data_IF_947648590018
#
_entry.id   IF_947648590018
#
_cell.length_a   1.000
_cell.length_b   1.000
_cell.length_c   1.000
_cell.angle_alpha   90.00
_cell.angle_beta   90.00
_cell.angle_gamma   90.00
#
_symmetry.space_group_name_H-M   'P 1'
#
loop_
_entity.id
_entity.type
_entity.pdbx_description
1 polymer ?
#
# COMPACT_ATOMS: atom_id res chain seq x y z
N UNK A 1 -35.45 -16.53 -5.72
CA UNK A 1 -35.05 -16.27 -4.58
C UNK A 1 -34.62 -14.64 -5.30
N UNK A 2 -34.51 -13.74 -4.34
CA UNK A 2 -34.34 -12.22 -5.14
C UNK A 2 -32.58 -12.29 -5.36
N UNK A 3 -32.17 -11.21 -6.69
CA UNK A 3 -30.98 -11.43 -7.02
C UNK A 3 -30.21 -10.51 -5.71
N UNK A 4 -29.02 -10.68 -5.37
CA UNK A 4 -28.05 -10.63 -4.56
C UNK A 4 -26.97 -9.81 -4.81
N UNK A 5 -26.63 -8.50 -4.35
CA UNK A 5 -25.69 -7.74 -5.43
C UNK A 5 -24.76 -7.62 -3.67
N UNK A 6 -23.59 -7.47 -4.30
CA UNK A 6 -22.82 -7.06 -3.26
C UNK A 6 -22.09 -5.47 -3.30
N UNK A 7 -22.64 -4.48 -2.34
CA UNK A 7 -21.79 -2.93 -2.69
C UNK A 7 -20.82 -3.05 -1.99
N UNK A 8 -19.69 -2.34 -2.59
CA UNK A 8 -18.81 -1.68 -2.14
C UNK A 8 -19.05 -0.77 -1.32
N UNK A 9 -18.74 -0.87 -0.11
CA UNK A 9 -19.53 0.36 0.95
C UNK A 9 -18.58 1.72 1.43
N UNK A 10 -18.36 2.93 1.02
CA UNK A 10 -17.69 3.99 1.58
C UNK A 10 -18.00 4.47 2.79
N UNK A 11 -19.76 4.37 2.88
CA UNK A 11 -20.47 5.55 4.02
C UNK A 11 -21.39 6.09 2.97
N UNK A 12 -20.94 6.89 2.29
CA UNK A 12 -21.66 7.82 1.63
C UNK A 12 -22.91 7.53 0.98
N UNK A 13 -23.26 6.40 0.86
CA UNK A 13 -24.73 6.33 -0.59
C UNK A 13 -25.71 5.46 0.17
N UNK A 14 -26.88 5.63 0.12
CA UNK A 14 -28.11 4.64 0.53
C UNK A 14 -27.79 2.99 0.04
N UNK A 15 -27.91 2.17 0.43
CA UNK A 15 -27.12 0.79 -0.50
C UNK A 15 -28.58 0.57 -1.26
N UNK A 16 -30.00 0.98 -0.85
CA UNK A 16 -30.88 0.37 -1.20
C UNK A 16 -31.37 1.22 -2.47
N UNK A 17 -31.30 2.63 -2.19
CA UNK A 17 -31.20 3.19 -3.40
C UNK A 17 -30.00 3.15 -4.62
N UNK A 18 -28.89 3.19 -4.32
CA UNK A 18 -27.88 2.59 -5.13
C UNK A 18 -27.86 2.05 -6.07
N UNK A 19 -28.40 0.72 -5.77
CA UNK A 19 -28.70 -0.66 -6.31
C UNK A 19 -29.86 -0.97 -7.01
N UNK A 20 -31.67 0.46 -7.18
CA UNK A 20 -32.37 0.14 -7.94
C UNK A 20 -33.33 -0.67 -7.07
N UNK A 21 -33.51 -0.91 -5.63
CA UNK A 21 -34.61 -1.27 -4.89
C UNK A 21 -34.96 -2.30 -4.33
N UNK A 22 -34.84 -2.95 -6.19
CA UNK A 22 -35.62 -4.37 -5.95
C UNK A 22 -34.34 -5.53 -5.91
N UNK A 23 -33.61 -5.28 -5.13
CA UNK A 23 -32.05 -6.74 -5.24
C UNK A 23 -31.84 -6.31 -3.17
N UNK A 24 -31.30 -7.66 -3.35
CA UNK A 24 -30.89 -7.80 -2.08
C UNK A 24 -29.14 -7.49 -1.47
N UNK A 25 -29.42 -6.43 -0.81
CA UNK A 25 -28.11 -5.36 -0.95
C UNK A 25 -27.14 -6.16 0.15
N UNK A 26 -26.04 -6.83 0.21
CA UNK A 26 -25.26 -6.99 1.19
C UNK A 26 -23.87 -5.68 0.77
N UNK A 27 -23.62 -4.80 2.18
CA UNK A 27 -23.13 -3.52 2.56
C UNK A 27 -21.67 -4.06 2.67
N UNK A 28 -20.95 -4.32 1.72
CA UNK A 28 -19.27 -4.87 2.22
C UNK A 28 -18.38 -3.19 2.45
N UNK A 29 -17.73 -2.95 3.46
CA UNK A 29 -16.61 -1.56 3.45
C UNK A 29 -15.29 -2.40 4.16
N UNK A 30 -14.76 -1.88 3.20
CA UNK A 30 -13.32 -2.29 3.87
C UNK A 30 -12.43 -1.39 4.26
N UNK A 31 -12.48 -1.56 5.22
CA UNK A 31 -12.03 -0.35 6.54
C UNK A 31 -10.05 -1.05 6.70
N UNK A 32 -9.35 0.27 6.13
CA UNK A 32 -7.58 1.16 6.52
C UNK A 32 -7.60 1.79 7.29
N UNK A 33 -8.49 2.52 8.06
CA UNK A 33 -8.15 3.09 9.29
C UNK A 33 -8.52 4.57 8.75
N UNK A 34 -8.59 4.47 7.15
CA UNK A 34 -8.81 6.33 7.28
C UNK A 34 -10.15 7.05 7.92
N UNK A 35 -10.88 6.08 8.22
CA UNK A 35 -12.16 6.57 8.94
C UNK A 35 -11.89 6.78 10.80
N UNK A 36 -12.08 7.57 11.93
CA UNK A 36 -12.02 7.53 12.80
C UNK A 36 -13.10 6.74 13.77
N UNK A 37 -13.77 6.27 12.75
CA UNK A 37 -15.09 5.53 13.14
C UNK A 37 -15.79 4.35 13.46
N UNK A 38 -16.07 4.18 14.55
CA UNK A 38 -16.45 2.98 15.00
C UNK A 38 -16.87 1.83 13.66
N UNK A 39 -16.41 1.06 13.29
CA UNK A 39 -17.32 -0.11 12.41
C UNK A 39 -18.44 -0.80 12.74
N UNK A 40 -18.84 -0.31 13.95
CA UNK A 40 -20.65 -0.72 14.38
C UNK A 40 -21.77 0.59 13.66
N UNK A 41 -20.52 1.90 13.76
CA UNK A 41 -21.59 2.41 13.30
C UNK A 41 -21.71 2.88 11.82
N UNK A 42 -20.70 2.30 11.11
CA UNK A 42 -20.48 2.49 9.39
C UNK A 42 -21.84 1.48 9.31
N UNK A 43 -21.42 0.04 9.80
CA UNK A 43 -22.71 -1.34 9.63
C UNK A 43 -23.61 -0.77 9.99
N UNK A 44 -23.91 -0.15 11.27
CA UNK A 44 -25.85 0.56 11.31
C UNK A 44 -25.75 1.48 10.24
N UNK A 45 -25.27 2.24 10.06
CA UNK A 45 -25.50 3.32 8.77
C UNK A 45 -26.01 2.45 7.55
N UNK A 46 -25.45 1.23 6.93
CA UNK A 46 -26.00 0.69 6.29
C UNK A 46 -27.18 -0.14 6.24
N UNK A 47 -27.20 -0.51 7.09
CA UNK A 47 -28.55 -0.90 7.44
C UNK A 47 -29.85 0.09 7.36
N UNK A 48 -29.72 0.78 8.01
CA UNK A 48 -30.66 2.04 8.24
C UNK A 48 -31.26 2.37 6.53
N UNK A 49 -29.74 2.13 6.12
CA UNK A 49 -30.18 2.65 4.26
C UNK A 49 -30.46 1.77 3.22
N UNK A 50 -30.91 0.27 4.25
CA UNK A 50 -31.24 -0.95 3.61
C UNK A 50 -30.84 -1.91 3.14
N UNK A 51 -29.45 -2.10 3.42
CA UNK A 51 -28.68 -3.31 3.11
C UNK A 51 -29.29 -4.47 4.17
N UNK A 52 -29.43 -6.07 3.51
CA UNK A 52 -30.22 -7.17 4.20
C UNK A 52 -28.69 -7.06 5.12
N UNK A 53 -27.88 -7.76 4.21
CA UNK A 53 -26.63 -7.93 5.44
C UNK A 53 -25.61 -6.31 5.24
N UNK A 54 -24.84 -6.01 6.04
CA UNK A 54 -23.41 -5.05 6.23
C UNK A 54 -22.19 -5.53 6.80
N UNK A 55 -21.04 -5.68 6.33
CA UNK A 55 -20.01 -6.02 7.17
C UNK A 55 -18.75 -4.77 6.73
N UNK A 56 -17.94 -5.14 7.92
CA UNK A 56 -16.82 -3.80 7.96
C UNK A 56 -15.32 -5.21 8.09
N UNK A 57 -14.25 -4.91 7.02
CA UNK A 57 -13.30 -5.43 6.92
C UNK A 57 -12.16 -4.89 7.00
N UNK A 58 -11.80 -5.40 8.27
CA UNK A 58 -10.36 -4.40 8.93
C UNK A 58 -9.20 -5.14 7.94
N UNK A 59 -8.87 -4.50 6.66
CA UNK A 59 -7.62 -4.58 5.86
C UNK A 59 -6.42 -3.77 6.21
N UNK A 60 -5.99 -3.55 7.59
CA UNK A 60 -4.98 -2.12 7.68
C UNK A 60 -3.40 -3.47 7.37
N UNK A 61 -3.47 -4.41 8.40
CA UNK A 61 -2.63 -5.61 8.17
C UNK A 61 -2.42 -5.94 6.98
N UNK A 62 -3.34 -6.24 6.39
CA UNK A 62 -3.43 -6.92 4.82
C UNK A 62 -3.28 -6.03 3.62
N UNK A 63 -3.28 -4.88 4.03
CA UNK A 63 -2.81 -3.80 2.83
C UNK A 63 -1.79 -3.32 3.04
N UNK A 64 -0.86 -3.54 4.23
CA UNK A 64 0.51 -3.69 4.32
C UNK A 64 1.33 -4.68 4.11
N UNK A 65 1.07 -5.85 4.53
CA UNK A 65 2.23 -7.02 4.20
C UNK A 65 1.59 -7.03 3.00
N UNK A 66 0.24 -7.27 2.14
CA UNK A 66 0.03 -8.01 0.97
C UNK A 66 0.10 -7.14 -0.30
N UNK A 67 0.10 -5.82 0.22
CA UNK A 67 -0.05 -4.91 -1.14
C UNK A 67 1.10 -3.99 -1.05
N UNK A 68 1.43 -3.28 -0.01
CA UNK A 68 2.60 -2.27 0.64
C UNK A 68 3.46 -2.65 0.79
N UNK A 69 4.48 -4.07 0.73
CA UNK A 69 5.61 -4.82 1.02
C UNK A 69 5.65 -5.02 -0.19
N UNK A 70 5.09 -5.76 -1.40
CA UNK A 70 5.68 -6.08 -2.49
C UNK A 70 5.74 -5.05 -3.34
N UNK A 71 5.09 -4.02 -3.38
CA UNK A 71 5.27 -2.39 -3.84
C UNK A 71 6.44 -1.81 -3.51
N UNK A 72 6.66 -1.92 -2.30
CA UNK A 72 8.28 -1.26 -1.55
C UNK A 72 9.53 -2.37 -2.12
N UNK A 73 9.39 -3.58 -2.03
CA UNK A 73 10.06 -4.76 -3.06
C UNK A 73 10.24 -4.04 -4.44
N UNK A 74 9.07 -3.82 -4.68
CA UNK A 74 9.24 -3.13 -6.42
C UNK A 74 9.93 -2.33 -6.49
N UNK A 75 10.37 -1.47 -5.36
CA UNK A 75 10.56 0.36 -5.55
C UNK A 75 9.29 0.95 -5.94
N UNK A 76 8.12 0.47 -6.11
CA UNK A 76 7.01 1.14 -6.68
C UNK A 76 5.77 1.56 -5.70
N UNK A 77 6.37 1.74 -4.41
CA UNK A 77 5.12 2.01 -3.21
C UNK A 77 4.37 3.01 -3.61
N UNK A 78 5.01 4.32 -4.37
CA UNK A 78 3.97 4.89 -4.94
C UNK A 78 3.67 5.37 -6.47
N UNK A 79 2.52 5.92 -6.55
CA UNK A 79 1.31 6.41 -5.66
C UNK A 79 0.51 5.31 -4.80
N UNK A 80 0.29 5.24 -3.75
CA UNK A 80 -0.15 4.25 -2.85
C UNK A 80 -1.61 3.62 -2.99
N UNK A 81 -2.45 5.02 -3.75
CA UNK A 81 -3.80 4.53 -3.93
C UNK A 81 -4.17 3.31 -5.41
N UNK A 82 -3.06 3.39 -6.07
CA UNK A 82 -3.55 2.48 -6.49
C UNK A 82 -3.46 1.13 -6.40
N UNK A 83 -3.16 0.92 -5.24
CA UNK A 83 -3.00 -0.48 -4.71
C UNK A 83 -4.29 -0.53 -3.83
N UNK A 84 -5.28 0.16 -3.45
CA UNK A 84 -6.74 -0.05 -2.65
C UNK A 84 -7.47 -0.93 -3.80
N UNK A 85 -7.73 -0.02 -4.89
CA UNK A 85 -8.76 -1.07 -6.02
C UNK A 85 -8.68 -2.61 -5.74
N UNK A 86 -7.42 -2.90 -6.37
CA UNK A 86 -7.56 -4.61 -6.37
C UNK A 86 -7.44 -5.01 -4.80
N UNK A 87 -7.41 -4.61 -3.81
CA UNK A 87 -7.97 -5.78 -1.98
C UNK A 87 -9.20 -5.24 -2.02
N UNK A 88 -9.90 -4.16 -2.85
CA UNK A 88 -11.65 -4.04 -2.01
C UNK A 88 -12.16 -5.22 -2.93
N UNK A 89 -11.58 -5.17 -4.54
CA UNK A 89 -11.98 -6.51 -5.57
C UNK A 89 -12.19 -7.52 -4.65
N UNK A 90 -10.69 -8.04 -4.23
CA UNK A 90 -10.91 -9.24 -3.52
C UNK A 90 -11.80 -9.51 -2.57
N UNK A 91 -11.89 -8.65 -1.89
CA UNK A 91 -12.21 -8.71 -0.74
C UNK A 91 -14.23 -8.86 -1.27
N UNK A 92 -14.63 -8.17 -2.36
CA UNK A 92 -15.75 -8.00 -2.50
C UNK A 92 -16.13 -9.08 -3.43
N UNK A 93 -15.39 -10.14 -3.93
CA UNK A 93 -15.46 -11.03 -4.85
C UNK A 93 -15.65 -11.85 -3.51
N UNK A 94 -15.20 -12.05 -2.46
CA UNK A 94 -14.94 -13.09 -1.17
C UNK A 94 -16.39 -13.11 -1.01
N UNK A 95 -16.66 -11.77 -0.54
CA UNK A 95 -18.32 -11.55 0.14
C UNK A 95 -19.62 -12.09 -1.05
N UNK A 96 -19.09 -11.65 -1.94
CA UNK A 96 -19.79 -12.62 -3.03
C UNK A 96 -20.29 -13.49 -2.96
N UNK A 97 -19.36 -14.63 -2.99
CA UNK A 97 -19.14 -16.26 -2.95
C UNK A 97 -19.70 -16.25 -1.72
N UNK A 98 -19.57 -15.72 -0.57
CA UNK A 98 -19.86 -16.43 1.21
C UNK A 98 -21.25 -15.77 0.74
N UNK A 99 -22.04 -14.81 0.58
CA UNK A 99 -23.44 -14.44 -0.25
C UNK A 99 -24.39 -15.19 -0.79
N UNK A 100 -23.57 -15.70 -1.97
CA UNK A 100 -24.42 -16.31 -3.13
C UNK A 100 -24.49 -15.12 -4.07
N UNK A 101 -23.81 -13.87 -4.07
CA UNK A 101 -24.32 -13.00 -5.06
C UNK A 101 -23.91 -12.87 -6.21
N UNK A 102 -24.62 -12.78 -7.20
CA UNK A 102 -24.29 -12.66 -8.80
C UNK A 102 -23.49 -11.51 -9.47
N UNK A 103 -23.50 -10.24 -8.43
CA UNK A 103 -23.20 -9.13 -9.04
C UNK A 103 -22.54 -8.27 -7.93
N UNK A 104 -21.56 -7.39 -8.23
CA UNK A 104 -20.65 -6.72 -7.49
C UNK A 104 -20.88 -5.22 -7.71
N UNK A 105 -21.19 -3.76 -6.85
CA UNK A 105 -21.75 -2.76 -7.24
C UNK A 105 -20.70 -2.00 -6.98
N UNK A 106 -20.64 -0.54 -7.43
CA UNK A 106 -19.38 -0.36 -6.89
C UNK A 106 -19.91 1.72 -7.13
N UNK A 107 -18.83 2.58 -6.76
CA UNK A 107 -19.20 4.07 -6.81
C UNK A 107 -18.00 4.57 -7.16
N UNK A 108 -16.99 3.56 -7.80
CA UNK A 108 -15.66 4.18 -8.46
C UNK A 108 -15.76 4.83 -9.44
N UNK A 109 -14.46 5.84 -9.58
CA UNK A 109 -15.03 6.23 -10.84
C UNK A 109 -13.25 6.56 -11.65
N UNK A 110 -13.38 6.96 -12.70
CA UNK A 110 -12.11 7.48 -13.69
C UNK A 110 -11.16 6.16 -13.14
N UNK A 111 -9.70 6.45 -12.78
CA UNK A 111 -8.59 4.85 -13.06
C UNK A 111 -9.25 3.81 -12.29
N UNK A 112 -9.54 4.67 -10.91
CA UNK A 112 -9.69 3.45 -10.17
C UNK A 112 -11.30 2.38 -10.40
N UNK A 113 -12.25 3.05 -10.96
CA UNK A 113 -12.87 2.11 -11.77
C UNK A 113 -12.31 1.03 -12.13
N UNK A 114 -11.31 1.28 -13.40
CA UNK A 114 -10.80 0.31 -14.39
C UNK A 114 -10.04 -0.58 -13.17
N UNK A 115 -9.16 -0.63 -12.44
CA UNK A 115 -8.44 -0.94 -11.79
C UNK A 115 -9.55 -1.56 -10.43
N UNK A 116 -10.28 -1.36 -10.11
CA UNK A 116 -11.30 -1.91 -9.85
C UNK A 116 -12.50 -3.34 -10.37
N UNK A 117 -12.60 -2.83 -11.65
CA UNK A 117 -13.31 -3.77 -12.17
C UNK A 117 -12.78 -4.86 -13.30
N UNK A 118 -11.57 -4.36 -13.51
CA UNK A 118 -10.41 -5.29 -13.88
C UNK A 118 -9.96 -6.23 -13.10
N UNK A 119 -9.44 -5.58 -11.66
CA UNK A 119 -9.66 -6.88 -10.75
C UNK A 119 -10.80 -7.79 -10.33
N UNK A 120 -11.74 -7.54 -10.44
CA UNK A 120 -12.88 -8.16 -10.43
C UNK A 120 -13.28 -9.07 -11.59
N UNK A 121 -12.97 -8.78 -12.77
CA UNK A 121 -13.19 -9.67 -13.70
C UNK A 121 -11.58 -10.77 -13.98
N UNK A 122 -10.79 -10.44 -13.24
CA UNK A 122 -9.68 -11.26 -12.94
C UNK A 122 -9.99 -12.37 -12.40
N UNK A 123 -10.40 -11.35 -11.04
CA UNK A 123 -10.93 -12.70 -9.99
C UNK A 123 -12.21 -13.91 -10.12
N UNK A 124 -13.10 -13.24 -10.74
CA UNK A 124 -14.39 -13.88 -11.11
C UNK A 124 -15.21 -12.90 -12.33
N UNK A 125 -14.63 -13.98 -13.01
CA UNK A 125 -15.03 -13.38 -14.53
C UNK A 125 -16.71 -13.77 -14.52
N UNK A 126 -17.49 -14.30 -13.98
CA UNK A 126 -18.56 -14.76 -13.71
C UNK A 126 -19.79 -13.97 -13.17
N UNK A 127 -19.35 -13.19 -12.43
CA UNK A 127 -19.65 -11.78 -11.72
C UNK A 127 -20.22 -10.66 -12.85
N UNK A 128 -21.38 -10.28 -12.31
CA UNK A 128 -21.57 -8.67 -12.98
C UNK A 128 -21.21 -7.91 -12.37
N UNK A 129 -20.85 -6.83 -12.99
CA UNK A 129 -19.91 -5.52 -12.10
C UNK A 129 -20.63 -4.39 -12.92
N UNK A 130 -21.32 -3.40 -11.92
CA UNK A 130 -22.05 -2.45 -12.02
C UNK A 130 -21.42 -1.43 -11.03
N UNK A 131 -21.68 -0.51 -12.01
CA UNK A 131 -20.99 1.39 -11.51
C UNK A 131 -22.40 1.72 -10.86
N UNK A 132 -22.44 2.53 -10.26
CA UNK A 132 -23.50 2.98 -9.20
C UNK A 132 -23.52 4.45 -8.93
N UNK A 133 -24.72 5.25 -9.32
CA UNK A 133 -24.89 6.44 -9.13
C UNK A 133 -23.94 7.14 -8.27
N UNK A 134 -23.35 8.11 -8.56
CA UNK A 134 -22.21 8.86 -8.11
C UNK A 134 -21.15 9.13 -8.47
N UNK A 135 -21.12 7.54 -9.32
CA UNK A 135 -19.44 7.37 -10.02
C UNK A 135 -19.20 8.30 -11.07
N UNK A 136 -19.65 9.12 -11.21
CA UNK A 136 -18.76 10.67 -12.45
C UNK A 136 -18.84 11.65 -11.72
N UNK A 137 -19.31 11.27 -10.12
CA UNK A 137 -18.92 13.05 -9.20
C UNK A 137 -17.41 13.60 -9.04
N UNK A 138 -17.17 14.73 -9.37
CA UNK A 138 -15.66 15.11 -9.07
C UNK A 138 -15.47 14.85 -7.55
N UNK A 139 -14.69 14.11 -7.18
CA UNK A 139 -13.93 14.05 -5.69
C UNK A 139 -13.02 14.83 -5.89
N UNK A 140 -13.22 15.89 -4.37
CA UNK A 140 -12.46 16.91 -4.62
C UNK A 140 -11.48 16.87 -4.21
N UNK A 141 -10.14 17.54 -4.64
CA UNK A 141 -8.97 17.76 -4.48
C UNK A 141 -8.70 17.03 -3.00
N UNK A 142 -8.20 15.79 -2.81
CA UNK A 142 -7.48 15.56 -1.39
C UNK A 142 -6.63 16.93 -0.65
N UNK A 143 -6.40 17.73 0.61
CA UNK A 143 -5.83 18.75 0.98
C UNK A 143 -4.50 18.32 0.89
N UNK A 144 -3.65 18.94 0.86
CA UNK A 144 -1.93 18.63 0.83
C UNK A 144 -1.78 18.32 2.20
N UNK A 145 -0.68 17.27 1.89
CA UNK A 145 -0.21 16.92 3.27
C UNK A 145 1.04 17.88 3.63
N UNK A 146 0.64 18.72 4.79
CA UNK A 146 1.77 19.44 5.01
C UNK A 146 2.86 19.04 6.20
N UNK A 147 4.00 19.55 5.67
CA UNK A 147 5.43 19.07 6.61
C UNK A 147 5.72 20.63 7.33
N UNK A 148 5.83 20.09 8.25
CA UNK A 148 6.67 20.83 9.52
C UNK A 148 7.99 20.76 9.78
N UNK A 149 9.25 21.58 8.87
CA UNK A 149 10.44 21.59 9.23
C UNK A 149 10.64 21.91 10.65
N UNK A 150 11.32 20.38 10.85
CA UNK A 150 12.11 20.25 12.46
C UNK A 150 13.35 20.89 11.81
N UNK A 151 14.27 20.55 13.21
CA UNK A 151 15.82 19.70 13.28
C UNK A 151 15.98 18.70 12.36
N UNK A 152 16.96 18.96 11.76
CA UNK A 152 17.38 17.30 10.68
C UNK A 152 17.44 16.15 12.27
N UNK A 153 16.65 15.37 11.50
CA UNK A 153 16.71 13.76 12.56
C UNK A 153 17.15 12.79 11.73
N UNK A 154 18.40 12.28 12.58
CA UNK A 154 19.03 11.03 11.96
C UNK A 154 18.30 9.66 12.86
N UNK A 155 18.43 8.85 11.49
CA UNK A 155 17.74 7.49 11.95
C UNK A 155 18.36 6.43 11.64
N UNK A 156 17.97 4.84 12.14
CA UNK A 156 18.45 4.01 11.50
C UNK A 156 17.66 2.90 11.15
N UNK A 157 17.36 2.64 9.76
CA UNK A 157 16.37 1.23 9.50
C UNK A 157 16.77 0.57 9.30
N UNK A 158 16.46 -0.95 10.16
CA UNK A 158 16.90 -2.39 9.61
C UNK A 158 15.84 -2.73 9.14
N UNK A 159 16.41 -3.93 7.78
CA UNK A 159 15.47 -4.82 7.01
C UNK A 159 16.22 -6.34 7.53
N UNK A 160 14.87 -6.60 7.23
CA UNK A 160 14.97 -8.46 6.98
C UNK A 160 14.32 -8.60 5.47
N UNK A 161 15.08 -9.33 4.24
CA UNK A 161 14.31 -9.75 3.02
C UNK A 161 13.66 -8.66 2.60
N UNK A 162 13.72 -7.34 2.54
CA UNK A 162 13.43 -6.13 2.13
C UNK A 162 12.00 -5.77 2.87
N UNK A 163 11.76 -6.56 3.64
CA UNK A 163 11.05 -5.75 4.94
C UNK A 163 11.39 -4.72 6.20
N UNK A 164 11.02 -3.80 6.44
CA UNK A 164 11.46 -2.28 7.17
C UNK A 164 11.02 -3.71 8.58
N UNK A 165 11.73 -4.30 9.63
CA UNK A 165 11.81 -4.34 11.01
C UNK A 165 12.20 -3.47 12.14
N UNK A 166 13.12 -2.64 11.85
CA UNK A 166 13.48 -1.90 12.93
C UNK A 166 14.06 -0.68 13.14
N UNK A 167 13.16 0.64 13.69
CA UNK A 167 13.41 1.97 13.55
C UNK A 167 14.33 2.11 14.92
N UNK A 168 15.45 2.36 14.62
CA UNK A 168 16.50 2.57 15.70
C UNK A 168 17.00 1.39 17.03
N UNK A 169 16.35 0.36 16.31
CA UNK A 169 16.93 -0.98 16.64
C UNK A 169 15.37 -1.40 17.48
N UNK A 170 14.68 -0.69 17.51
CA UNK A 170 13.15 -0.78 18.07
C UNK A 170 12.33 -1.22 16.86
N UNK A 171 11.49 -2.98 17.06
CA UNK A 171 11.06 -3.60 16.47
C UNK A 171 10.11 -3.22 16.09
N UNK A 172 9.65 -3.06 14.84
CA UNK A 172 8.17 -2.40 14.02
C UNK A 172 7.90 -3.49 13.05
N UNK A 173 6.22 -3.05 12.74
CA UNK A 173 5.37 -3.60 11.64
C UNK A 173 6.26 -2.57 10.28
N UNK A 174 5.69 -3.05 9.28
CA UNK A 174 5.36 -2.02 8.22
C UNK A 174 4.86 -0.90 8.45
N UNK A 175 3.40 -1.15 8.91
CA UNK A 175 2.43 0.07 9.41
C UNK A 175 3.36 0.86 10.69
N UNK A 176 3.66 0.27 11.22
CA UNK A 176 4.72 1.34 11.99
C UNK A 176 5.42 1.83 12.05
N UNK A 177 6.34 1.24 10.70
CA UNK A 177 7.78 1.96 10.59
C UNK A 177 6.87 3.32 9.98
N UNK A 178 5.73 3.04 8.76
CA UNK A 178 5.72 4.25 8.13
C UNK A 178 4.84 5.52 8.50
N UNK A 179 4.37 5.16 10.17
CA UNK A 179 4.03 6.01 11.03
C UNK A 179 5.23 6.72 11.65
N UNK A 180 5.98 5.67 12.12
CA UNK A 180 7.40 6.58 12.53
C UNK A 180 7.91 7.44 12.09
N UNK A 181 8.33 7.12 10.38
CA UNK A 181 9.12 7.65 9.69
C UNK A 181 8.38 9.09 9.75
N UNK A 182 6.73 9.18 8.98
CA UNK A 182 5.97 10.30 9.17
C UNK A 182 6.25 11.28 10.22
N UNK A 183 6.07 10.64 11.27
CA UNK A 183 6.14 11.36 12.43
C UNK A 183 7.47 12.39 12.73
N UNK A 184 8.73 11.72 12.23
CA UNK A 184 9.77 12.04 12.91
C UNK A 184 10.32 13.38 11.06
N UNK A 185 9.66 12.43 10.32
CA UNK A 185 9.53 13.70 8.61
C UNK A 185 8.42 15.06 9.23
N UNK A 186 8.29 15.24 10.34
CA UNK A 186 7.17 16.14 10.44
C UNK A 186 6.14 16.51 9.68
N UNK A 187 5.28 15.49 9.34
CA UNK A 187 4.11 15.32 8.40
C UNK A 187 2.95 15.27 9.28
N UNK A 188 2.44 16.39 9.18
CA UNK A 188 0.98 17.14 9.46
C UNK A 188 -0.09 16.85 8.76
N UNK A 189 -1.32 16.89 9.00
CA UNK A 189 -2.56 16.90 8.04
C UNK A 189 -3.91 17.10 8.98
N UNK A 190 -4.72 17.53 8.64
CA UNK A 190 -6.13 17.20 8.83
C UNK A 190 -6.56 16.36 8.70
N UNK A 191 -6.68 14.99 9.51
CA UNK A 191 -7.61 14.14 9.45
C UNK A 191 -5.97 12.90 9.35
N UNK A 192 -5.84 11.66 10.29
CA UNK A 192 -4.74 11.36 10.76
C UNK A 192 -4.32 10.31 9.48
N UNK A 193 -3.14 10.65 8.96
CA UNK A 193 -2.65 10.00 7.64
C UNK A 193 -2.02 8.53 8.26
N UNK A 194 -3.45 8.54 8.23
CA UNK A 194 -4.06 6.29 8.25
C UNK A 194 -3.78 5.92 6.38
N UNK A 195 -4.39 4.54 6.62
CA UNK A 195 -4.47 3.82 5.56
C UNK A 195 -3.92 3.96 4.43
N UNK A 196 -4.68 4.30 2.92
CA UNK A 196 -3.54 4.66 1.69
C UNK A 196 -2.86 5.93 2.09
N UNK A 197 -3.26 7.06 2.54
CA UNK A 197 -2.74 8.18 2.89
C UNK A 197 -1.29 8.24 3.49
N UNK A 198 -1.27 7.22 4.62
CA UNK A 198 0.18 6.65 5.37
C UNK A 198 1.01 6.58 4.55
N UNK A 199 1.24 6.20 3.73
CA UNK A 199 1.92 5.43 2.70
C UNK A 199 2.11 6.67 1.12
N UNK A 200 1.51 7.86 1.02
CA UNK A 200 1.26 8.89 -0.11
C UNK A 200 2.40 9.95 0.88
N UNK A 201 3.49 9.72 1.57
CA UNK A 201 3.98 10.60 2.21
C UNK A 201 5.64 10.53 2.51
N UNK A 202 6.21 11.89 3.11
CA UNK A 202 7.85 11.66 2.99
C UNK A 202 8.06 10.09 3.83
N UNK A 203 7.46 9.89 4.34
CA UNK A 203 7.64 8.56 5.37
C UNK A 203 8.14 7.44 4.56
N UNK A 204 6.97 7.27 3.19
CA UNK A 204 6.99 6.55 2.38
C UNK A 204 7.93 6.47 1.60
N UNK A 205 8.78 7.43 1.01
CA UNK A 205 9.65 7.60 0.17
C UNK A 205 10.68 7.76 1.07
N UNK A 206 11.14 7.73 2.13
CA UNK A 206 12.12 7.33 2.86
C UNK A 206 12.16 5.90 2.85
N UNK A 207 11.49 4.98 3.63
CA UNK A 207 11.64 3.88 2.88
C UNK A 207 12.23 3.08 1.44
N UNK A 208 11.20 3.59 0.42
CA UNK A 208 11.77 3.87 -0.64
C UNK A 208 13.33 3.45 -1.22
N UNK A 209 13.74 4.88 -0.63
CA UNK A 209 15.10 5.31 -0.70
C UNK A 209 16.21 4.52 -0.60
N UNK A 210 15.77 4.17 1.69
CA UNK A 210 16.36 3.23 1.90
C UNK A 210 16.78 1.75 1.99
N UNK A 211 15.44 1.47 0.94
CA UNK A 211 15.32 -0.35 0.12
C UNK A 211 16.12 -0.06 -0.61
N UNK A 212 16.33 0.81 -1.37
CA UNK A 212 17.09 0.72 -2.84
C UNK A 212 18.52 0.89 -2.63
N UNK A 213 18.84 2.01 -1.46
CA UNK A 213 20.60 1.77 -1.31
C UNK A 213 20.56 0.97 -0.48
N UNK A 214 19.78 0.49 0.38
CA UNK A 214 20.46 -1.71 0.88
C UNK A 214 20.82 -2.65 -0.55
N UNK A 215 19.36 -2.62 -1.43
CA UNK A 215 19.86 -3.43 -2.53
C UNK A 215 21.08 -2.93 -3.44
N UNK A 216 21.54 -1.59 -3.54
CA UNK A 216 22.68 -1.25 -4.10
C UNK A 216 23.99 -2.29 -3.58
N UNK A 217 23.99 -2.02 -1.99
CA UNK A 217 24.83 -2.67 -1.56
C UNK A 217 24.64 -4.76 -1.24
N UNK A 218 23.86 -5.06 -1.54
CA UNK A 218 23.59 -6.52 -0.85
C UNK A 218 23.17 -7.00 -2.25
N UNK A 219 23.02 -6.68 -3.52
CA UNK A 219 22.26 -7.30 -5.08
C UNK A 219 23.56 -6.56 -6.13
N UNK A 220 23.68 -7.51 -6.83
CA UNK A 220 25.16 -8.23 -7.73
C UNK A 220 24.48 -6.98 -8.86
N UNK A 221 25.45 -5.96 -9.14
CA UNK A 221 25.36 -4.96 -9.81
C UNK A 221 24.22 -5.10 -11.46
N UNK A 222 24.60 -6.50 -11.93
CA UNK A 222 23.91 -6.97 -12.76
C UNK A 222 22.65 -7.03 -12.95
N UNK A 223 22.52 -7.83 -11.96
CA UNK A 223 20.90 -8.00 -11.10
C UNK A 223 20.33 -6.92 -11.11
N UNK A 224 20.76 -5.69 -10.09
CA UNK A 224 20.29 -4.52 -10.02
C UNK A 224 19.69 -4.08 -10.91
N UNK A 225 20.79 -3.55 -12.46
CA UNK A 225 20.51 -3.03 -13.12
C UNK A 225 19.35 -3.55 -14.04
N UNK A 226 19.39 -4.83 -14.17
CA UNK A 226 18.25 -5.48 -14.57
C UNK A 226 16.88 -5.58 -13.38
N UNK A 227 17.06 -5.69 -12.15
CA UNK A 227 15.86 -5.41 -11.48
C UNK A 227 15.08 -3.64 -11.61
N UNK A 228 15.91 -2.78 -11.67
CA UNK A 228 15.03 -2.11 -12.15
C UNK A 228 14.25 -1.62 -13.62
N UNK A 229 14.32 -2.58 -14.22
CA UNK A 229 13.51 -2.48 -15.49
C UNK A 229 12.51 -3.56 -15.13
N UNK A 230 12.13 -4.57 -14.27
CA UNK A 230 11.46 -4.92 -14.00
C UNK A 230 10.74 -4.38 -13.22
N UNK A 231 10.90 -3.33 -12.06
CA UNK A 231 10.41 -2.51 -11.07
C UNK A 231 9.38 -1.43 -11.91
N UNK A 232 10.10 -1.37 -12.98
CA UNK A 232 9.24 0.24 -13.96
C UNK A 232 8.15 -0.54 -14.49
N UNK A 233 8.53 -2.11 -14.81
CA UNK A 233 7.19 -2.61 -15.45
C UNK A 233 6.40 -3.05 -14.53
N UNK A 234 6.75 -3.80 -13.49
CA UNK A 234 5.83 -3.77 -12.45
C UNK A 234 5.35 -2.87 -12.02
N UNK A 235 5.80 -1.59 -11.63
CA UNK A 235 4.98 -0.12 -11.32
C UNK A 235 3.54 0.12 -12.33
N UNK A 236 3.97 -0.01 -13.74
CA UNK A 236 3.20 -0.14 -15.13
C UNK A 236 2.07 -0.77 -14.71
N UNK A 237 1.96 -1.73 -14.32
CA UNK A 237 1.02 -3.06 -14.70
C UNK A 237 0.29 -2.54 -13.00
N UNK A 238 0.72 -2.36 -12.28
CA UNK A 238 -0.19 -1.67 -10.81
C UNK A 238 -1.21 -0.19 -11.25
N UNK A 239 -0.11 0.10 -11.98
CA UNK A 239 -1.17 1.62 -12.37
C UNK A 239 -2.20 1.05 -13.35
N UNK A 240 -1.85 0.23 -14.45
CA UNK A 240 -2.77 -0.28 -15.09
C UNK A 240 -3.77 -0.95 -14.83
N UNK A 241 -3.95 -1.38 -13.38
CA UNK A 241 -5.01 -2.23 -12.87
C UNK A 241 -5.10 -3.29 -13.06
N UNK A 242 -3.49 -3.91 -13.22
CA UNK A 242 -3.07 -5.14 -13.82
C UNK A 242 -2.62 -6.13 -12.69
N UNK A 243 -2.96 -6.05 -11.29
CA UNK A 243 -1.86 -6.76 -10.21
C UNK A 243 -2.55 -8.27 -10.52
N UNK A 244 -3.71 -8.76 -10.68
CA UNK A 244 -4.09 -10.42 -10.89
C UNK A 244 -3.05 -10.40 -11.91
N UNK A 245 -2.52 -9.78 -13.19
CA UNK A 245 -1.93 -10.69 -14.38
C UNK A 245 -0.72 -11.55 -14.30
N UNK A 246 -0.89 -12.29 -15.29
CA UNK A 246 0.01 -13.44 -15.17
C UNK A 246 1.58 -12.92 -14.72
N UNK A 247 1.82 -12.22 -16.17
CA UNK A 247 2.75 -11.25 -15.28
C UNK A 247 3.30 -10.37 -14.59
N UNK A 248 2.47 -9.58 -13.58
CA UNK A 248 2.72 -9.35 -12.72
C UNK A 248 2.92 -10.71 -11.81
N UNK A 249 2.56 -11.71 -11.55
CA UNK A 249 2.99 -12.34 -10.30
C UNK A 249 4.20 -13.35 -11.17
N UNK A 250 4.59 -13.04 -12.42
CA UNK A 250 5.94 -13.27 -12.90
C UNK A 250 6.96 -12.53 -11.89
N UNK A 251 6.71 -11.39 -12.30
CA UNK A 251 7.41 -10.13 -11.42
C UNK A 251 7.41 -10.63 -10.12
N UNK A 252 6.69 -10.76 -9.41
CA UNK A 252 6.59 -10.99 -7.74
C UNK A 252 7.28 -11.86 -7.64
N UNK A 253 7.34 -12.87 -8.30
CA UNK A 253 8.68 -14.25 -8.16
C UNK A 253 9.82 -13.81 -8.11
N UNK A 254 10.06 -13.03 -9.28
CA UNK A 254 11.50 -12.35 -9.29
C UNK A 254 12.51 -11.74 -8.49
N UNK A 255 11.12 -10.70 -7.92
CA UNK A 255 11.59 -9.28 -6.82
C UNK A 255 11.36 -10.48 -5.56
N UNK A 256 11.05 -11.61 -5.22
CA UNK A 256 11.14 -12.18 -3.91
C UNK A 256 12.27 -12.48 -3.69
N UNK A 257 12.65 -13.60 -5.64
CA UNK A 257 14.00 -13.78 -5.50
C UNK A 257 15.36 -12.97 -5.09
N UNK A 258 14.88 -11.85 -5.68
CA UNK A 258 16.19 -10.48 -5.40
C UNK A 258 16.16 -10.15 -3.84
N UNK A 259 15.10 -10.24 -3.20
CA UNK A 259 14.65 -9.93 -1.55
C UNK A 259 15.66 -10.85 -0.24
N UNK A 260 16.15 -12.03 -1.15
CA UNK A 260 16.49 -12.98 0.00
C UNK A 260 17.66 -12.53 0.52
N UNK A 261 18.49 -11.81 0.10
CA UNK A 261 19.70 -11.28 0.92
C UNK A 261 19.80 -9.72 1.40
N UNK A 262 18.80 -9.08 0.82
CA UNK A 262 18.26 -7.82 1.19
C UNK A 262 17.89 -7.42 2.84
N UNK A 263 18.91 -7.53 3.59
CA UNK A 263 18.93 -7.59 4.78
C UNK A 263 20.02 -6.62 5.38
N UNK A 264 19.87 -5.90 6.72
CA UNK A 264 20.84 -4.53 6.95
C UNK A 264 19.78 -3.65 6.99
N UNK A 265 21.16 -2.76 7.79
CA UNK A 265 20.89 -1.55 8.16
C UNK A 265 21.22 -0.10 7.25
N UNK A 266 20.29 1.21 6.99
CA UNK A 266 20.28 2.20 6.27
C UNK A 266 20.45 3.12 7.30
N UNK A 267 21.06 4.22 7.36
CA UNK A 267 21.03 5.22 7.91
C UNK A 267 20.77 6.46 7.33
N UNK A 268 19.94 7.29 7.97
CA UNK A 268 19.16 8.05 7.21
C UNK A 268 19.05 9.32 7.73
N UNK A 269 19.06 10.85 7.17
CA UNK A 269 19.09 11.76 8.13
C UNK A 269 17.73 12.34 7.22
N UNK A 270 16.47 12.50 7.49
CA UNK A 270 15.34 13.14 7.58
C UNK A 270 15.50 14.56 7.74
N UNK A 271 14.96 16.02 6.86
CA UNK A 271 14.79 17.16 7.04
C UNK A 271 13.52 17.59 5.89
N UNK A 272 12.90 18.46 5.86
CA UNK A 272 12.05 19.03 5.13
C UNK A 272 11.03 18.01 3.97
N UNK A 273 11.18 17.13 4.60
CA UNK A 273 10.32 16.33 3.64
C UNK A 273 11.03 15.16 2.63
N UNK A 274 12.36 15.35 3.09
CA UNK A 274 13.48 14.63 2.34
C UNK A 274 14.54 13.32 3.16
N UNK A 275 14.36 12.24 2.81
CA UNK A 275 15.67 11.35 2.84
C UNK A 275 16.67 11.72 2.34
N UNK A 276 18.02 11.69 3.12
CA UNK A 276 19.46 11.61 2.52
C UNK A 276 19.86 10.43 3.30
N UNK A 277 20.22 9.52 2.50
CA UNK A 277 21.31 8.41 3.16
C UNK A 277 23.00 8.70 3.23
N UNK A 278 22.83 8.61 4.56
CA UNK A 278 24.23 8.79 5.35
C UNK A 278 24.95 7.68 5.91
N UNK A 279 24.66 6.45 5.56
CA UNK A 279 25.16 4.94 5.56
C UNK A 279 24.44 3.78 5.31
N UNK A 280 25.12 3.11 4.95
CA UNK A 280 24.57 1.47 4.93
C UNK A 280 25.75 0.21 5.47
N UNK A 281 24.77 -0.81 5.74
CA UNK A 281 25.30 -1.89 5.92
C UNK A 281 24.23 -3.19 5.86
N UNK A 282 25.03 -4.03 4.99
CA UNK A 282 24.19 -5.39 4.38
C UNK A 282 25.02 -6.48 5.74
N UNK A 283 23.81 -7.42 5.64
CA UNK A 283 23.96 -8.55 6.43
C UNK A 283 24.89 -9.15 5.72
N UNK A 284 24.78 -9.72 4.74
CA UNK A 284 25.67 -10.55 3.55
C UNK A 284 26.45 -9.35 2.49
N UNK A 285 27.19 -8.37 2.94
CA UNK A 285 27.48 -7.57 1.55
C UNK A 285 28.59 -8.00 0.77
N UNK A 286 28.73 -7.67 -0.44
CA UNK A 286 29.21 -8.17 -1.44
C UNK A 286 30.70 -8.25 -1.10
N UNK A 287 31.10 -6.91 -0.71
CA UNK A 287 32.47 -6.76 -0.04
C UNK A 287 33.08 -7.99 0.72
N UNK A 288 32.15 -8.43 1.67
CA UNK A 288 32.27 -9.43 2.48
C UNK A 288 32.70 -10.98 1.52
N UNK A 289 31.82 -11.22 0.67
CA UNK A 289 32.33 -12.40 -0.10
C UNK A 289 33.39 -12.22 -0.86
N UNK A 290 34.19 -11.27 -0.85
CA UNK A 290 35.63 -10.85 -1.73
C UNK A 290 35.53 -10.35 -3.21
N UNK A 291 34.22 -10.35 -3.44
CA UNK A 291 33.29 -10.02 -4.83
C UNK A 291 33.77 -8.46 -4.87
N UNK A 292 35.05 -7.95 -5.30
CA UNK A 292 35.43 -6.27 -5.32
C UNK A 292 34.55 -5.72 -5.72
N UNK A 293 33.05 -5.05 -5.71
CA UNK A 293 32.41 -4.16 -6.03
C UNK A 293 31.79 -3.19 -5.22
N UNK A 294 32.33 -2.49 -4.90
CA UNK A 294 32.23 -1.14 -4.10
C UNK A 294 32.53 -1.70 -2.32
N UNK A 295 33.15 -0.38 -1.79
CA UNK A 295 33.81 -0.71 -0.43
C UNK A 295 32.25 0.06 0.33
N UNK A 296 32.05 -0.89 1.60
CA UNK A 296 30.96 -0.41 2.07
C UNK A 296 31.75 0.94 3.24
N UNK A 297 31.31 2.23 2.80
CA UNK A 297 31.49 3.42 3.92
C UNK A 297 31.13 2.32 5.59
N UNK A 298 31.88 2.53 5.96
CA UNK A 298 31.61 1.92 7.47
C UNK A 298 30.78 3.43 8.10
N UNK A 299 30.05 3.02 8.64
CA UNK A 299 28.72 3.83 9.21
C UNK A 299 30.36 4.31 10.11
N UNK A 300 30.65 5.63 10.88
CA UNK A 300 30.98 6.26 11.61
C UNK A 300 30.41 5.90 13.19
N UNK A 301 31.04 5.94 14.26
CA UNK A 301 30.15 5.59 15.27
C UNK A 301 29.76 6.37 15.96
N UNK A 302 30.11 7.67 15.49
CA UNK A 302 29.12 9.22 16.02
C UNK A 302 29.28 10.23 15.12
N UNK A 303 28.98 11.00 14.78
CA UNK A 303 29.18 12.74 14.00
C UNK A 303 29.14 13.28 15.47
N UNK A 304 30.48 13.75 16.18
CA UNK A 304 30.45 14.45 17.27
C UNK A 304 29.79 16.07 16.51
N UNK A 305 28.90 16.19 16.91
CA UNK A 305 28.17 17.65 17.23
C UNK A 305 29.35 18.79 17.08
N UNK A 306 29.33 19.95 15.96
CA UNK A 306 30.31 20.82 15.69
C UNK A 306 29.28 21.49 15.24
#
# INVERSE_FOLDING_TARGET
MGERVVLAYSGGLDPSTAVGGHAEVVAVAVDLGEHDEDPATTRARALAGGAVEAEVIDARDEFADRYCLPALRANALRPASALLPPLVAQHLVEAARRHGATTVAHDRTGADRIRFETGVRALAPDLEVVAVAGADEPVPPRPPVRIEPGDPDELVLTFDRGRPVAVDGETVTMPQAVRELNRRAGVSGTGRLTGVRAYETPGASALTTAHQQLEDVTLEPDLVRFKRRVERRWGALVHEGLWFSPLKQALDSFIDTTQRHVSGEVRLVLHGGRAVVTGRRGEEALSDLGLGFGQPRRLPDKIAAT
#
